data_IF_649484503274
#
_entry.id   IF_649484503274
#
_cell.length_a   1.000
_cell.length_b   1.000
_cell.length_c   1.000
_cell.angle_alpha   90.00
_cell.angle_beta   90.00
_cell.angle_gamma   90.00
#
_symmetry.space_group_name_H-M   'P 1'
#
loop_
_entity.id
_entity.type
_entity.pdbx_description
1 polymer ?
#
# COMPACT_ATOMS: atom_id res chain seq x y z
N UNK A 1 -2.41 -10.71 -31.74
CA UNK A 1 -3.35 -11.43 -31.51
C UNK A 1 -2.37 -11.81 -29.93
N UNK A 2 -3.36 -11.71 -28.82
CA UNK A 2 -2.37 -12.03 -27.66
C UNK A 2 -2.00 -13.48 -27.39
N UNK A 3 -1.16 -13.90 -27.16
CA UNK A 3 -0.68 -15.13 -26.44
C UNK A 3 -2.00 -15.66 -25.25
N UNK A 4 -2.36 -16.97 -25.98
CA UNK A 4 -3.30 -17.81 -24.88
C UNK A 4 -2.37 -19.03 -23.78
N UNK A 5 -2.60 -18.51 -23.06
CA UNK A 5 -1.96 -19.11 -21.84
C UNK A 5 -2.45 -20.37 -21.13
N UNK A 6 -1.61 -21.04 -20.56
CA UNK A 6 -2.17 -22.41 -20.18
C UNK A 6 -2.60 -21.96 -18.61
N UNK A 7 -3.27 -22.71 -17.66
CA UNK A 7 -4.22 -22.44 -16.61
C UNK A 7 -3.12 -22.45 -15.64
N UNK A 8 -1.98 -22.97 -15.84
CA UNK A 8 -0.67 -23.70 -14.93
C UNK A 8 0.37 -21.71 -14.83
N UNK A 9 0.29 -21.45 -16.02
CA UNK A 9 0.90 -19.99 -16.14
C UNK A 9 0.49 -18.72 -15.99
N UNK A 10 -1.20 -19.27 -15.66
CA UNK A 10 -2.09 -18.08 -15.30
C UNK A 10 -1.77 -18.29 -14.14
N UNK A 11 -1.91 -19.31 -13.21
CA UNK A 11 -1.99 -19.56 -11.77
C UNK A 11 -0.20 -18.52 -11.33
N UNK A 12 0.51 -19.26 -11.88
CA UNK A 12 2.04 -18.72 -11.51
C UNK A 12 1.78 -17.10 -11.57
N UNK A 13 1.30 -16.77 -12.71
CA UNK A 13 1.17 -15.02 -12.82
C UNK A 13 0.23 -14.16 -12.17
N UNK A 14 -0.84 -14.93 -11.47
CA UNK A 14 -1.40 -13.93 -11.06
C UNK A 14 -1.06 -13.99 -9.03
N UNK A 15 -0.02 -15.79 -8.98
CA UNK A 15 -0.39 -15.97 -7.76
C UNK A 15 -1.00 -16.75 -6.99
N UNK A 16 -2.07 -17.36 -8.22
CA UNK A 16 -3.12 -18.10 -7.29
C UNK A 16 -3.03 -19.50 -7.64
N UNK A 17 -3.48 -20.34 -6.90
CA UNK A 17 -3.49 -21.77 -7.13
C UNK A 17 -4.42 -22.13 -8.45
N UNK A 18 -4.71 -23.25 -8.91
CA UNK A 18 -5.13 -23.47 -10.27
C UNK A 18 -6.29 -23.93 -9.53
N UNK A 19 -6.67 -24.70 -8.80
CA UNK A 19 -8.10 -24.53 -8.38
C UNK A 19 -9.07 -23.62 -8.38
N UNK A 20 -7.88 -22.54 -7.78
CA UNK A 20 -8.86 -21.15 -7.69
C UNK A 20 -8.93 -20.41 -8.87
N UNK A 21 -8.33 -20.64 -9.96
CA UNK A 21 -8.49 -20.29 -11.13
C UNK A 21 -9.42 -21.06 -12.00
N UNK A 22 -9.78 -22.10 -11.74
CA UNK A 22 -11.11 -23.22 -12.06
C UNK A 22 -11.91 -22.35 -11.63
N UNK A 23 -11.79 -22.13 -10.17
CA UNK A 23 -13.59 -21.80 -9.42
C UNK A 23 -13.66 -20.44 -10.03
N UNK A 24 -12.89 -19.43 -10.31
CA UNK A 24 -13.23 -18.06 -10.90
C UNK A 24 -13.66 -18.05 -12.59
N UNK A 25 -13.17 -19.51 -12.93
CA UNK A 25 -13.25 -19.36 -14.19
C UNK A 25 -14.93 -20.01 -14.46
N UNK A 26 -15.45 -20.67 -13.79
CA UNK A 26 -17.02 -21.57 -13.35
C UNK A 26 -17.85 -20.52 -12.86
N UNK A 27 -17.05 -19.18 -11.79
CA UNK A 27 -17.58 -18.60 -11.67
C UNK A 27 -18.57 -16.82 -12.68
N UNK A 28 -17.86 -17.27 -13.58
CA UNK A 28 -17.84 -16.77 -14.75
C UNK A 28 -16.85 -15.17 -14.85
N UNK A 29 -16.08 -15.06 -13.63
CA UNK A 29 -14.82 -14.00 -13.95
C UNK A 29 -13.82 -13.82 -14.78
N UNK A 30 -13.49 -15.12 -14.81
CA UNK A 30 -12.26 -15.15 -15.89
C UNK A 30 -12.73 -16.26 -17.34
N UNK A 31 -12.82 -15.50 -18.42
CA UNK A 31 -13.04 -16.29 -19.79
C UNK A 31 -11.88 -17.00 -20.06
N UNK A 32 -11.99 -18.54 -20.54
CA UNK A 32 -11.41 -18.94 -21.29
C UNK A 32 -11.57 -19.73 -22.44
N UNK A 33 -10.86 -19.86 -23.83
CA UNK A 33 -10.88 -20.53 -24.37
C UNK A 33 -10.86 -22.26 -24.58
N UNK A 34 -11.16 -23.08 -24.95
CA UNK A 34 -10.92 -24.51 -25.07
C UNK A 34 -10.13 -24.98 -26.31
N UNK A 35 -8.92 -25.84 -26.65
CA UNK A 35 -8.46 -26.49 -27.32
C UNK A 35 -9.34 -27.07 -27.89
N UNK A 36 -9.03 -27.94 -28.92
CA UNK A 36 -9.70 -29.11 -29.28
C UNK A 36 -9.84 -30.37 -28.65
N UNK A 37 -8.19 -30.67 -27.79
CA UNK A 37 -8.28 -31.51 -26.80
C UNK A 37 -8.97 -30.63 -25.73
N UNK A 38 -9.72 -30.00 -25.31
CA UNK A 38 -10.45 -29.80 -24.17
C UNK A 38 -10.28 -28.64 -22.70
N UNK A 39 -8.84 -28.42 -23.24
CA UNK A 39 -7.99 -27.29 -21.95
C UNK A 39 -8.18 -26.21 -22.44
N UNK A 40 -8.38 -25.65 -20.97
CA UNK A 40 -8.94 -23.90 -21.00
C UNK A 40 -7.50 -23.56 -21.64
N UNK A 41 -7.40 -21.97 -21.95
CA UNK A 41 -6.67 -21.41 -22.42
C UNK A 41 -7.20 -20.05 -21.89
N UNK A 42 -6.07 -19.08 -21.67
CA UNK A 42 -6.64 -17.50 -21.07
C UNK A 42 -5.50 -16.36 -21.92
N UNK A 43 -6.11 -15.64 -22.14
CA UNK A 43 -5.70 -14.25 -22.46
C UNK A 43 -4.99 -13.69 -21.30
N UNK A 44 -4.06 -13.61 -20.79
CA UNK A 44 -3.37 -13.31 -20.07
C UNK A 44 -3.67 -11.86 -18.92
N UNK A 45 -3.66 -10.89 -19.73
CA UNK A 45 -4.43 -9.44 -19.52
C UNK A 45 -5.76 -9.27 -19.58
N UNK A 46 -6.33 -9.91 -20.43
CA UNK A 46 -8.20 -10.33 -20.04
C UNK A 46 -8.26 -10.83 -18.76
N UNK A 47 -7.36 -11.48 -18.08
CA UNK A 47 -7.50 -12.11 -17.23
C UNK A 47 -6.98 -11.53 -15.94
N UNK A 48 -6.24 -10.52 -15.84
CA UNK A 48 -5.38 -9.57 -15.08
C UNK A 48 -6.58 -8.68 -14.89
N UNK A 49 -7.05 -7.91 -15.94
CA UNK A 49 -8.47 -7.31 -15.66
C UNK A 49 -9.17 -7.86 -14.91
N UNK A 50 -9.81 -8.61 -15.46
CA UNK A 50 -10.89 -9.77 -14.67
C UNK A 50 -10.99 -9.69 -13.22
N UNK A 51 -9.82 -10.48 -12.74
CA UNK A 51 -9.06 -10.15 -11.47
C UNK A 51 -8.82 -9.02 -10.38
N UNK A 52 -8.49 -8.43 -11.25
CA UNK A 52 -8.91 -6.78 -10.48
C UNK A 52 -9.87 -6.51 -10.38
N UNK A 53 -10.76 -6.06 -11.28
CA UNK A 53 -12.47 -5.58 -11.42
C UNK A 53 -12.53 -7.00 -10.43
N UNK A 54 -12.44 -8.12 -10.05
CA UNK A 54 -13.55 -8.52 -9.08
C UNK A 54 -12.66 -8.88 -7.86
N UNK A 55 -11.46 -8.28 -7.54
CA UNK A 55 -11.28 -7.76 -6.15
C UNK A 55 -11.42 -6.31 -5.58
N UNK A 56 -11.49 -5.27 -6.68
CA UNK A 56 -12.64 -4.27 -6.74
C UNK A 56 -13.81 -4.28 -6.01
N UNK A 57 -14.38 -5.03 -6.85
CA UNK A 57 -15.74 -4.84 -6.18
C UNK A 57 -16.38 -5.58 -4.98
N UNK A 58 -15.34 -7.02 -4.57
CA UNK A 58 -15.44 -7.37 -3.32
C UNK A 58 -14.55 -6.54 -2.44
N UNK A 59 -13.73 -5.32 -2.59
CA UNK A 59 -13.16 -4.33 -1.76
C UNK A 59 -14.26 -3.67 -1.64
N UNK A 60 -15.28 -3.24 -2.34
CA UNK A 60 -16.17 -2.15 -2.13
C UNK A 60 -15.80 -1.03 -2.83
N UNK A 61 -14.91 -0.91 -3.70
CA UNK A 61 -14.22 0.00 -4.43
C UNK A 61 -15.00 -0.09 -5.79
N UNK A 62 -15.89 0.92 -6.27
CA UNK A 62 -16.57 0.64 -7.46
C UNK A 62 -15.94 1.01 -8.27
N UNK A 63 -16.08 0.17 -9.30
CA UNK A 63 -15.25 0.47 -11.19
C UNK A 63 -15.77 2.05 -11.89
N UNK A 64 -16.69 2.35 -11.01
CA UNK A 64 -16.08 4.06 -11.79
C UNK A 64 -15.22 4.82 -11.33
N UNK A 65 -14.41 4.16 -10.05
CA UNK A 65 -13.10 4.84 -9.73
C UNK A 65 -11.68 4.17 -10.63
N UNK A 66 -12.09 3.03 -11.18
CA UNK A 66 -10.84 2.85 -11.78
C UNK A 66 -11.34 3.07 -13.51
N UNK A 67 -12.18 3.84 -14.25
CA UNK A 67 -12.63 4.49 -15.05
C UNK A 67 -12.83 5.48 -14.88
N UNK A 68 -12.21 6.16 -13.59
CA UNK A 68 -11.40 7.72 -13.19
C UNK A 68 -9.83 8.03 -13.68
N UNK A 69 -9.48 6.67 -14.08
CA UNK A 69 -8.21 6.64 -14.66
C UNK A 69 -7.87 7.10 -16.05
N UNK A 70 -9.09 7.40 -17.17
CA UNK A 70 -9.24 8.20 -18.48
C UNK A 70 -9.71 9.62 -17.61
N UNK A 71 -9.39 10.54 -16.82
CA UNK A 71 -9.51 11.54 -16.27
C UNK A 71 -8.91 12.33 -17.24
N UNK A 72 -9.63 13.48 -18.03
CA UNK A 72 -9.38 14.33 -18.67
C UNK A 72 -7.74 15.23 -17.73
N UNK A 73 -6.42 14.94 -18.19
CA UNK A 73 -5.40 15.19 -17.83
C UNK A 73 -4.81 16.02 -18.20
N UNK A 74 -4.11 17.11 -17.83
CA UNK A 74 -3.19 18.00 -18.60
C UNK A 74 -1.71 17.97 -17.89
N UNK A 75 -1.07 17.50 -18.59
CA UNK A 75 0.86 17.34 -18.43
C UNK A 75 1.52 18.73 -18.19
N UNK A 76 1.76 18.75 -17.05
CA UNK A 76 2.29 20.02 -16.74
C UNK A 76 3.32 20.17 -16.60
N UNK A 77 4.26 18.96 -16.48
CA UNK A 77 5.67 18.70 -16.28
C UNK A 77 5.77 17.19 -16.37
N UNK A 78 6.94 16.94 -17.20
CA UNK A 78 7.46 15.60 -17.18
C UNK A 78 9.19 15.78 -17.90
N UNK A 79 9.97 14.88 -17.18
CA UNK A 79 11.55 14.74 -17.21
C UNK A 79 12.60 13.55 -16.62
N UNK A 80 13.08 13.08 -17.35
CA UNK A 80 14.09 12.01 -16.63
C UNK A 80 15.30 12.64 -16.05
N UNK A 81 15.72 11.88 -14.95
CA UNK A 81 17.38 12.66 -14.74
C UNK A 81 17.28 11.54 -14.22
N UNK A 82 19.09 11.48 -14.10
CA UNK A 82 19.79 10.10 -13.73
C UNK A 82 20.22 11.05 -12.15
N UNK A 83 20.02 9.90 -11.36
CA UNK A 83 20.28 9.61 -9.84
C UNK A 83 21.76 9.75 -9.46
N UNK A 84 22.81 9.12 -10.10
CA UNK A 84 24.14 9.68 -10.07
C UNK A 84 24.01 11.30 -9.39
N UNK A 85 24.53 11.94 -8.23
CA UNK A 85 25.26 13.09 -7.78
C UNK A 85 23.33 13.93 -8.28
N UNK A 86 22.41 13.43 -8.27
CA UNK A 86 21.20 13.97 -8.09
C UNK A 86 20.62 14.93 -6.44
N UNK A 87 20.11 16.15 -6.82
CA UNK A 87 19.43 16.53 -5.65
C UNK A 87 18.50 16.74 -5.84
N UNK A 88 17.55 16.30 -4.78
CA UNK A 88 16.34 16.39 -4.15
C UNK A 88 15.74 18.03 -4.50
N UNK A 89 16.14 18.71 -4.03
CA UNK A 89 16.27 20.28 -3.80
C UNK A 89 16.42 20.62 -5.36
N UNK A 90 17.09 20.57 -5.75
CA UNK A 90 17.34 21.17 -7.31
C UNK A 90 15.91 20.36 -8.45
N UNK A 91 15.71 19.20 -8.24
CA UNK A 91 14.19 19.11 -8.87
C UNK A 91 13.61 19.59 -8.22
N UNK A 92 12.98 19.67 -7.35
CA UNK A 92 12.15 20.33 -7.05
C UNK A 92 11.88 21.70 -7.26
N UNK A 93 13.02 22.48 -7.36
CA UNK A 93 12.97 23.66 -7.95
C UNK A 93 12.71 24.21 -9.19
N UNK A 94 12.90 22.61 -10.13
CA UNK A 94 12.48 23.30 -11.85
C UNK A 94 11.05 22.76 -11.17
N UNK A 95 10.29 21.60 -10.39
CA UNK A 95 8.98 21.08 -10.32
C UNK A 95 7.77 21.90 -9.82
N UNK A 96 8.66 22.85 -8.72
CA UNK A 96 7.23 23.46 -8.29
C UNK A 96 6.80 24.82 -9.07
N UNK A 97 8.03 25.45 -9.50
CA UNK A 97 7.08 26.72 -10.90
C UNK A 97 6.17 26.27 -11.53
N UNK A 98 5.92 25.08 -12.13
CA UNK A 98 5.27 24.07 -13.06
C UNK A 98 3.84 23.95 -12.48
N UNK A 99 3.73 23.83 -11.25
CA UNK A 99 2.66 23.37 -10.41
C UNK A 99 1.44 24.57 -9.98
N UNK A 100 1.82 25.53 -10.54
CA UNK A 100 0.99 27.02 -10.43
C UNK A 100 0.32 27.26 -8.56
N UNK A 101 1.20 26.85 -7.77
CA UNK A 101 0.73 26.98 -6.16
C UNK A 101 0.79 28.37 -6.11
N UNK A 102 0.18 28.65 -4.82
CA UNK A 102 0.62 29.82 -4.11
C UNK A 102 1.81 29.31 -3.34
N UNK A 103 2.63 30.66 -3.06
CA UNK A 103 3.89 30.39 -2.43
C UNK A 103 3.70 30.42 -1.25
N UNK A 104 4.17 29.48 -0.71
CA UNK A 104 3.93 29.19 0.78
C UNK A 104 2.73 28.87 1.67
N UNK A 105 1.97 28.68 0.52
CA UNK A 105 0.35 27.55 0.88
C UNK A 105 0.73 26.49 1.15
N UNK A 106 -0.26 25.92 1.73
CA UNK A 106 -0.63 24.27 2.35
C UNK A 106 -0.25 23.28 1.37
N UNK A 107 -0.73 23.36 0.41
CA UNK A 107 -0.64 22.39 -0.62
C UNK A 107 1.11 22.76 -1.04
N UNK A 108 1.57 23.75 -1.35
CA UNK A 108 2.97 23.77 -1.62
C UNK A 108 4.09 23.11 -0.41
N UNK A 109 3.56 23.17 0.87
CA UNK A 109 4.37 22.65 1.84
C UNK A 109 4.63 21.18 1.91
N UNK A 110 3.07 20.58 1.85
CA UNK A 110 2.80 19.21 1.71
C UNK A 110 4.03 18.51 0.56
N UNK A 111 3.28 19.27 -0.70
CA UNK A 111 3.86 18.38 -2.02
C UNK A 111 5.36 18.67 -2.23
N UNK A 112 5.68 19.74 -1.54
CA UNK A 112 7.17 19.89 -1.43
C UNK A 112 7.88 19.16 -0.33
N UNK A 113 7.54 18.66 0.55
CA UNK A 113 7.80 17.75 1.58
C UNK A 113 7.63 16.41 1.30
N UNK A 114 6.63 15.63 1.06
CA UNK A 114 6.33 14.51 0.01
C UNK A 114 6.98 14.23 -1.34
N UNK A 115 7.08 15.29 -2.22
CA UNK A 115 8.47 15.22 -3.52
C UNK A 115 9.67 14.88 -2.81
N UNK A 116 10.53 15.80 -2.01
CA UNK A 116 11.64 15.41 -1.68
C UNK A 116 12.05 14.01 -1.18
N UNK A 117 10.85 13.69 0.02
CA UNK A 117 11.15 12.39 0.77
C UNK A 117 11.01 11.40 -0.38
N UNK A 118 10.07 11.20 -1.39
CA UNK A 118 10.01 10.54 -2.08
C UNK A 118 11.32 9.95 -3.42
N UNK A 119 11.32 11.35 -3.68
CA UNK A 119 12.67 11.22 -4.47
C UNK A 119 14.38 11.21 -3.83
N UNK A 120 14.01 11.48 -2.51
CA UNK A 120 15.17 10.71 -1.49
C UNK A 120 15.18 9.49 -1.73
N UNK A 121 14.52 8.61 -1.24
CA UNK A 121 14.19 7.21 -1.36
C UNK A 121 14.85 6.61 -2.56
N UNK A 122 14.42 7.33 -3.53
CA UNK A 122 14.73 6.67 -5.20
C UNK A 122 16.25 6.97 -5.21
N UNK A 123 16.50 8.19 -4.79
CA UNK A 123 18.34 8.69 -4.80
C UNK A 123 18.99 7.36 -4.23
N UNK A 124 18.67 7.26 -2.90
CA UNK A 124 19.36 6.48 -1.83
C UNK A 124 19.16 5.10 -1.89
N UNK A 125 17.95 4.71 -2.13
CA UNK A 125 17.31 2.87 -1.74
C UNK A 125 17.30 2.55 -3.35
N UNK A 126 16.82 3.05 -4.61
CA UNK A 126 16.47 2.50 -5.91
C UNK A 126 17.67 1.43 -6.01
N UNK A 127 18.65 1.85 -6.06
CA UNK A 127 19.84 1.31 -7.03
C UNK A 127 19.85 1.45 -8.29
N UNK A 128 19.12 2.45 -8.78
CA UNK A 128 18.70 2.68 -10.18
C UNK A 128 19.42 3.58 -10.62
N UNK A 129 19.48 3.86 -12.11
CA UNK A 129 20.44 4.49 -12.86
C UNK A 129 19.23 5.92 -13.23
N UNK A 130 18.31 5.97 -13.19
CA UNK A 130 17.30 7.13 -13.63
C UNK A 130 15.85 7.13 -12.67
N UNK A 131 15.07 8.37 -13.16
CA UNK A 131 14.31 8.16 -12.49
C UNK A 131 13.67 9.82 -13.26
N UNK A 132 12.31 8.95 -13.47
CA UNK A 132 11.28 10.32 -14.17
C UNK A 132 10.53 10.78 -13.22
N UNK A 133 10.18 12.03 -13.36
CA UNK A 133 9.55 12.99 -12.43
C UNK A 133 8.03 13.17 -13.70
N UNK A 134 6.60 13.19 -13.29
CA UNK A 134 5.84 13.63 -13.70
C UNK A 134 4.87 14.72 -13.08
N UNK A 135 4.76 15.61 -13.71
CA UNK A 135 3.31 16.15 -12.69
C UNK A 135 2.01 16.25 -13.78
N UNK A 136 1.02 16.13 -13.00
CA UNK A 136 -0.60 16.35 -14.35
C UNK A 136 -1.16 17.53 -13.16
N UNK A 137 -2.24 18.12 -13.82
CA UNK A 137 -3.28 18.72 -13.96
C UNK A 137 -4.29 17.60 -14.08
N UNK A 138 -5.19 17.15 -12.79
CA UNK A 138 -6.22 15.83 -12.82
C UNK A 138 -7.52 17.08 -12.44
N UNK A 139 -8.47 16.64 -12.50
CA UNK A 139 -10.11 17.28 -12.32
C UNK A 139 -10.03 17.46 -10.98
N UNK A 140 -9.52 15.98 -9.87
CA UNK A 140 -9.17 16.60 -8.59
C UNK A 140 -8.46 17.36 -7.89
N UNK A 141 -7.51 17.85 -8.66
CA UNK A 141 -6.21 18.27 -8.16
C UNK A 141 -5.04 18.56 -9.01
N UNK A 142 -3.44 17.97 -8.38
CA UNK A 142 -2.76 17.93 -8.69
C UNK A 142 -1.95 16.46 -8.44
N UNK A 143 -1.80 15.54 -9.90
CA UNK A 143 -1.00 14.30 -9.60
C UNK A 143 0.63 14.54 -9.32
N UNK A 144 1.50 14.20 -8.81
CA UNK A 144 2.75 13.83 -9.01
C UNK A 144 3.48 12.66 -9.23
N UNK A 145 4.24 12.15 -9.99
CA UNK A 145 4.49 10.67 -10.18
C UNK A 145 6.14 10.78 -10.41
N UNK A 146 6.76 9.94 -9.52
CA UNK A 146 8.30 10.05 -9.46
C UNK A 146 7.95 8.22 -9.59
N UNK A 147 9.21 7.81 -10.79
CA UNK A 147 8.89 6.63 -11.29
C UNK A 147 10.36 5.99 -11.29
N UNK A 148 11.56 5.22 -10.55
CA UNK A 148 12.71 4.99 -10.41
C UNK A 148 12.79 3.73 -11.56
N UNK A 149 14.23 2.93 -12.07
CA UNK A 149 14.12 2.22 -12.40
C UNK A 149 15.11 0.95 -11.61
N UNK A 150 15.07 0.80 -10.91
CA UNK A 150 16.02 0.24 -9.34
C UNK A 150 15.00 -1.12 -9.27
N UNK A 151 15.51 -1.79 -7.93
CA UNK A 151 14.96 -3.22 -7.82
C UNK A 151 13.37 -3.17 -7.24
N UNK A 152 13.24 -2.03 -6.59
CA UNK A 152 11.80 -1.90 -6.01
C UNK A 152 12.13 -1.71 -4.76
N UNK A 153 11.09 -1.11 -4.09
CA UNK A 153 11.08 -0.30 -2.62
C UNK A 153 10.46 -1.73 -1.92
N UNK A 154 9.50 -2.53 -2.03
CA UNK A 154 9.31 -4.10 -1.62
C UNK A 154 10.47 -4.81 -0.95
N UNK A 155 11.18 -4.51 -2.23
CA UNK A 155 12.10 -5.64 -2.06
C UNK A 155 13.15 -4.70 -1.59
N UNK A 156 13.83 -4.00 -1.62
CA UNK A 156 14.42 -3.26 -1.02
C UNK A 156 14.73 -3.24 0.52
N UNK A 157 13.05 -3.14 1.22
CA UNK A 157 12.80 -3.45 2.37
C UNK A 157 12.73 -5.07 2.89
N UNK A 158 12.14 -5.66 1.81
CA UNK A 158 12.42 -6.61 2.29
C UNK A 158 13.52 -7.77 2.90
N UNK A 159 14.65 -7.21 2.16
CA UNK A 159 15.98 -8.14 2.04
C UNK A 159 16.70 -7.24 3.15
N UNK A 160 16.33 -5.88 3.77
CA UNK A 160 17.05 -4.92 4.48
C UNK A 160 16.88 -4.87 6.07
N UNK A 161 15.46 -5.63 5.65
CA UNK A 161 14.84 -5.67 7.32
C UNK A 161 14.84 -7.40 7.38
N UNK A 162 15.30 -8.14 6.55
CA UNK A 162 15.13 -9.61 6.46
C UNK A 162 13.55 -10.12 6.63
N UNK A 163 12.81 -9.53 5.81
CA UNK A 163 11.19 -9.82 6.03
C UNK A 163 11.27 -11.20 5.16
N UNK A 164 9.65 -11.85 5.49
CA UNK A 164 9.99 -13.65 4.75
C UNK A 164 9.36 -13.12 3.22
N UNK A 165 8.94 -11.65 2.81
CA UNK A 165 7.88 -11.37 1.64
C UNK A 165 7.72 -10.28 1.27
N UNK A 166 7.68 -9.91 0.36
CA UNK A 166 6.75 -8.02 0.23
C UNK A 166 5.83 -7.47 0.74
N UNK A 167 4.57 -8.36 0.90
CA UNK A 167 3.76 -8.21 1.77
C UNK A 167 4.13 -7.41 3.67
N UNK A 168 4.67 -8.31 3.82
CA UNK A 168 5.53 -7.93 4.81
C UNK A 168 5.82 -6.41 5.04
N UNK A 169 6.82 -6.17 4.15
CA UNK A 169 7.80 -5.13 3.63
C UNK A 169 6.66 -3.70 3.85
N UNK A 170 5.48 -3.98 3.14
CA UNK A 170 4.00 -3.26 3.42
C UNK A 170 3.56 -2.72 4.77
N UNK A 171 3.77 -3.72 5.31
CA UNK A 171 2.66 -3.93 7.15
C UNK A 171 4.53 -2.79 7.74
N UNK A 172 5.32 -3.06 7.62
CA UNK A 172 6.57 -2.22 8.11
C UNK A 172 6.42 -0.58 7.74
N UNK A 173 6.20 -0.45 6.55
CA UNK A 173 5.75 0.78 5.75
C UNK A 173 4.92 1.70 6.80
N UNK A 174 3.19 0.85 6.79
CA UNK A 174 2.16 1.09 7.87
C UNK A 174 2.36 1.58 8.84
N UNK A 175 3.49 0.80 10.00
CA UNK A 175 4.04 1.01 11.30
C UNK A 175 4.77 2.26 11.63
N UNK A 176 5.32 3.11 10.37
CA UNK A 176 6.02 4.15 10.67
C UNK A 176 7.44 4.17 10.98
N UNK A 177 8.09 3.37 11.33
CA UNK A 177 9.14 3.54 12.22
C UNK A 177 9.82 2.24 11.73
N UNK A 178 10.35 2.57 10.36
CA UNK A 178 11.25 1.15 9.88
C UNK A 178 11.83 1.49 8.65
N UNK A 179 13.85 1.66 9.10
CA UNK A 179 14.41 2.31 7.87
C UNK A 179 15.75 1.09 7.65
N UNK A 180 16.04 0.76 6.28
CA UNK A 180 16.96 -0.30 6.31
C UNK A 180 18.45 0.90 6.04
N UNK A 181 18.30 2.04 7.05
CA UNK A 181 19.96 2.93 7.28
C UNK A 181 19.15 4.19 8.33
N UNK A 182 19.29 3.32 9.03
CA UNK A 182 18.96 4.35 10.57
C UNK A 182 19.59 5.71 11.32
N UNK A 183 21.02 5.45 10.62
CA UNK A 183 21.84 6.51 10.55
C UNK A 183 21.52 7.27 9.70
N UNK A 184 21.24 7.68 8.53
CA UNK A 184 20.75 8.55 7.30
C UNK A 184 18.80 9.20 7.43
N UNK A 185 17.98 8.34 7.75
CA UNK A 185 16.73 8.07 8.09
C UNK A 185 15.87 7.88 8.94
N UNK A 186 14.99 8.04 9.65
CA UNK A 186 14.26 8.44 10.21
C UNK A 186 13.51 7.08 10.20
N UNK A 187 13.00 6.41 8.86
CA UNK A 187 11.84 5.85 8.21
C UNK A 187 10.88 6.13 8.12
N UNK A 188 10.73 7.31 8.29
CA UNK A 188 9.26 8.11 9.00
C UNK A 188 8.97 8.96 7.50
N UNK A 189 9.69 8.67 6.94
CA UNK A 189 9.69 9.80 5.04
C UNK A 189 8.14 8.77 4.18
N UNK A 190 8.25 7.57 3.93
CA UNK A 190 7.04 7.04 3.05
C UNK A 190 5.98 7.30 4.38
N UNK A 191 5.81 6.80 5.41
CA UNK A 191 4.74 6.99 6.37
C UNK A 191 4.12 8.24 6.47
N UNK A 192 4.77 8.89 6.60
CA UNK A 192 4.31 10.98 6.69
C UNK A 192 3.64 11.18 5.39
N UNK A 193 4.46 11.36 4.07
CA UNK A 193 3.81 11.01 3.07
C UNK A 193 2.88 10.81 2.61
N UNK A 194 2.71 9.18 3.34
CA UNK A 194 1.11 8.81 2.55
C UNK A 194 0.02 9.70 3.67
N UNK A 195 0.37 9.89 4.50
CA UNK A 195 -0.99 11.04 5.53
C UNK A 195 -0.76 12.05 4.96
N UNK A 196 0.07 12.39 4.58
CA UNK A 196 -0.02 14.02 4.36
C UNK A 196 -0.51 14.81 2.86
N UNK A 197 -0.85 13.50 1.83
CA UNK A 197 -1.69 13.82 0.51
C UNK A 197 -3.02 12.91 0.92
N UNK A 198 -3.75 13.47 -0.49
CA UNK A 198 -5.15 12.86 -0.44
C UNK A 198 -5.09 11.61 -0.86
N UNK A 199 -4.78 11.13 -2.01
CA UNK A 199 -4.82 9.92 -2.43
C UNK A 199 -2.84 9.73 -1.94
N UNK A 200 -1.80 8.39 -1.49
CA UNK A 200 -0.79 8.30 -1.95
C UNK A 200 -0.87 6.71 -2.63
N UNK A 201 0.05 6.61 -3.88
CA UNK A 201 0.10 5.47 -4.21
C UNK A 201 1.65 5.15 -4.56
N UNK A 202 2.03 3.37 -4.09
CA UNK A 202 3.39 3.01 -4.28
C UNK A 202 3.11 1.70 -4.33
N UNK A 203 3.83 1.89 -6.11
CA UNK A 203 4.09 0.34 -6.41
C UNK A 203 5.12 0.13 -6.95
N UNK A 204 5.58 -1.19 -6.89
CA UNK A 204 6.56 -2.23 -7.03
C UNK A 204 6.45 -3.41 -6.81
N UNK A 205 7.15 -4.22 -7.38
CA UNK A 205 7.35 -5.27 -7.48
C UNK A 205 6.33 -5.92 -7.75
N UNK A 206 5.59 -5.82 -8.61
CA UNK A 206 4.11 -6.20 -8.98
C UNK A 206 2.83 -5.91 -8.10
N UNK A 207 3.08 -5.48 -6.78
CA UNK A 207 1.86 -5.15 -5.68
C UNK A 207 2.07 -3.35 -5.64
N UNK A 208 1.01 -2.94 -5.62
CA UNK A 208 0.64 -1.92 -5.32
C UNK A 208 -0.11 -1.37 -3.57
N UNK A 209 0.29 -0.41 -3.03
CA UNK A 209 0.01 0.06 -1.78
C UNK A 209 -0.70 1.60 -1.86
N UNK A 210 -1.76 1.52 -1.82
CA UNK A 210 -3.02 2.63 -1.63
C UNK A 210 -3.15 3.17 -0.68
N UNK A 211 -2.94 4.31 0.16
CA UNK A 211 -4.04 5.49 0.81
C UNK A 211 -4.62 6.08 0.53
N UNK A 212 -6.09 6.17 0.62
CA UNK A 212 -6.99 7.15 0.39
C UNK A 212 -7.11 7.97 1.54
N UNK A 213 -6.68 9.16 1.79
CA UNK A 213 -6.93 9.74 3.10
C UNK A 213 -8.17 10.71 3.55
N UNK A 214 -8.88 11.12 2.11
CA UNK A 214 -10.09 11.92 1.29
C UNK A 214 -11.86 10.20 1.86
N UNK A 215 -10.71 9.35 2.27
CA UNK A 215 -11.88 7.92 2.75
C UNK A 215 -11.55 7.48 4.04
N UNK A 216 -10.34 7.60 4.28
CA UNK A 216 -9.61 7.24 5.58
C UNK A 216 -9.66 5.51 5.22
N UNK A 217 -8.71 5.25 4.19
CA UNK A 217 -9.00 3.66 3.47
C UNK A 217 -7.56 3.49 3.21
N UNK A 218 -7.47 2.04 2.72
CA UNK A 218 -5.86 1.65 2.65
C UNK A 218 -6.38 0.75 1.76
N UNK A 219 -5.82 0.31 0.47
CA UNK A 219 -6.01 -1.11 -0.13
C UNK A 219 -4.42 -1.37 -0.65
N UNK A 220 -4.16 -2.81 -0.59
CA UNK A 220 -3.44 -3.64 -1.74
C UNK A 220 -3.74 -4.06 -2.16
N UNK A 221 -3.20 -4.00 -3.97
CA UNK A 221 -3.86 -4.14 -5.10
C UNK A 221 -2.41 -5.09 -6.09
N UNK A 222 -2.76 -5.72 -7.37
CA UNK A 222 -1.78 -6.02 -8.34
C UNK A 222 -1.07 -4.95 -8.80
N UNK A 223 0.08 -4.37 -9.18
CA UNK A 223 0.91 -3.72 -10.18
C UNK A 223 1.54 -4.02 -11.34
N UNK A 224 1.37 -3.58 -12.50
CA UNK A 224 1.93 -3.72 -13.75
C UNK A 224 3.91 -3.24 -13.05
N UNK A 225 3.90 -2.75 -12.27
CA UNK A 225 5.82 -2.15 -11.86
C UNK A 225 6.42 -3.57 -11.53
N UNK A 226 6.67 -4.15 -12.59
CA UNK A 226 7.70 -4.99 -11.74
C UNK A 226 9.13 -5.22 -11.38
N UNK A 227 9.78 -3.39 -11.96
CA UNK A 227 11.28 -3.35 -11.65
C UNK A 227 11.23 -2.04 -11.79
N UNK A 228 11.99 -1.34 -10.57
CA UNK A 228 11.94 0.04 -9.99
C UNK A 228 10.74 -0.16 -8.73
N UNK A 229 10.18 1.70 -8.25
CA UNK A 229 9.40 1.83 -7.98
C UNK A 229 8.80 3.41 -8.65
N UNK A 230 7.32 3.28 -8.31
CA UNK A 230 6.82 4.05 -8.78
C UNK A 230 5.79 4.81 -7.65
N UNK A 231 5.67 6.31 -6.97
CA UNK A 231 5.25 6.55 -6.47
C UNK A 231 3.97 7.56 -7.11
N UNK A 232 3.11 7.80 -6.68
CA UNK A 232 1.91 8.67 -7.43
C UNK A 232 0.99 9.15 -5.89
N UNK A 233 1.42 10.87 -6.24
CA UNK A 233 1.03 12.01 -5.07
C UNK A 233 0.04 12.42 -5.31
N UNK A 234 -1.83 12.35 -5.24
CA UNK A 234 -2.37 13.20 -5.45
C UNK A 234 -3.28 14.34 -4.24
N UNK A 235 -3.29 15.34 -4.49
CA UNK A 235 -3.46 16.70 -3.51
C UNK A 235 -4.13 17.86 -4.36
N UNK A 236 -5.38 18.29 -3.42
CA UNK A 236 -6.33 19.50 -3.96
C UNK A 236 -5.35 19.98 -3.78
N UNK A 237 -5.18 21.11 -4.57
CA UNK A 237 -4.27 22.51 -4.25
C UNK A 237 -4.62 23.89 -3.52
N UNK A 238 -6.36 23.82 -3.16
CA UNK A 238 -7.01 24.12 -2.54
C UNK A 238 -7.30 23.34 -0.60
N UNK A 239 -6.01 23.02 -1.00
CA UNK A 239 -6.12 22.24 0.71
C UNK A 239 -5.85 23.01 2.00
N UNK A 240 -6.41 23.09 2.84
CA UNK A 240 -6.09 23.80 4.03
C UNK A 240 -4.97 23.35 5.26
N UNK A 241 -5.13 21.90 4.70
CA UNK A 241 -4.36 21.16 5.36
C UNK A 241 -2.77 21.38 6.24
N UNK A 242 -2.90 21.18 7.29
CA UNK A 242 -1.41 21.87 8.15
C UNK A 242 -0.64 20.97 8.48
N UNK A 243 0.81 20.69 7.60
CA UNK A 243 1.72 19.79 7.55
C UNK A 243 2.50 19.77 9.07
N UNK A 244 2.73 20.75 9.41
CA UNK A 244 3.04 20.71 11.20
C UNK A 244 2.30 19.88 11.79
N UNK A 245 0.42 20.26 11.75
CA UNK A 245 -0.35 19.74 12.41
C UNK A 245 -0.08 18.29 12.51
N UNK A 246 -0.27 17.69 10.87
CA UNK A 246 0.03 16.32 10.53
C UNK A 246 0.96 16.19 11.60
N UNK A 247 2.03 16.37 11.43
CA UNK A 247 3.71 15.45 12.01
C UNK A 247 3.45 16.04 13.39
N UNK A 248 2.47 16.85 14.30
CA UNK A 248 2.08 16.78 15.35
C UNK A 248 0.98 15.56 15.89
N UNK A 249 0.16 15.46 15.25
CA UNK A 249 -0.82 14.55 15.19
C UNK A 249 -0.34 12.85 15.45
N UNK A 250 0.81 12.48 14.28
CA UNK A 250 1.30 11.65 14.88
C UNK A 250 2.78 11.52 15.46
N UNK A 251 3.31 12.75 16.06
CA UNK A 251 4.67 12.89 16.63
C UNK A 251 3.81 13.22 18.14
N UNK A 252 3.68 12.71 18.89
CA UNK A 252 3.81 13.05 20.45
C UNK A 252 5.13 12.57 21.32
N UNK A 253 5.79 13.54 22.25
CA UNK A 253 6.75 13.78 22.61
C UNK A 253 7.95 12.87 21.51
N UNK A 254 7.97 13.14 20.47
CA UNK A 254 8.98 12.15 19.80
C UNK A 254 8.44 10.70 19.34
N UNK A 255 7.34 10.56 20.00
CA UNK A 255 7.25 9.34 19.90
C UNK A 255 6.26 9.07 18.98
N UNK A 256 5.62 7.93 18.44
CA UNK A 256 4.51 7.61 17.28
C UNK A 256 3.39 6.76 18.66
N UNK A 257 3.18 7.54 19.63
CA UNK A 257 2.21 7.04 20.95
C UNK A 257 1.10 7.24 20.38
N UNK A 258 0.15 8.42 19.27
CA UNK A 258 -1.07 8.97 19.40
C UNK A 258 -1.46 8.28 17.82
N UNK A 259 -0.71 7.80 17.23
CA UNK A 259 -1.48 7.05 15.99
C UNK A 259 -2.04 5.50 16.29
N UNK A 260 -3.18 5.53 15.89
CA UNK A 260 -4.23 4.37 16.01
C UNK A 260 -3.86 3.64 14.46
N UNK A 261 -2.86 3.15 14.60
CA UNK A 261 -2.95 2.13 13.11
C UNK A 261 -3.67 1.28 12.77
N UNK A 262 -4.34 1.42 11.95
CA UNK A 262 -5.47 0.14 11.46
C UNK A 262 -4.85 -1.00 10.90
N UNK A 263 -4.76 -2.33 11.27
CA UNK A 263 -4.41 -3.63 10.73
C UNK A 263 -5.88 -4.06 10.08
N UNK A 264 -5.59 -3.83 8.05
CA UNK A 264 -6.55 -4.67 7.92
C UNK A 264 -6.48 -5.98 7.41
N UNK A 265 -7.04 -6.98 7.98
CA UNK A 265 -6.33 -8.66 8.09
C UNK A 265 -6.74 -9.09 6.64
N UNK A 266 -7.80 -8.27 5.95
CA UNK A 266 -8.23 -9.14 4.73
C UNK A 266 -7.33 -8.76 3.69
N UNK A 267 -6.26 -7.70 3.50
CA UNK A 267 -5.24 -7.82 3.20
C UNK A 267 -4.50 -8.47 2.73
N UNK A 268 -4.46 -9.39 4.07
CA UNK A 268 -3.61 -10.47 4.40
C UNK A 268 -3.75 -11.73 4.78
N UNK A 269 -5.31 -12.06 4.27
CA UNK A 269 -5.65 -13.40 4.23
C UNK A 269 -7.03 -13.16 4.46
N UNK A 270 -7.91 -14.68 4.39
CA UNK A 270 -9.41 -14.51 4.65
C UNK A 270 -9.25 -15.40 6.19
N UNK A 271 -8.76 -16.01 6.45
CA UNK A 271 -8.72 -16.73 7.51
C UNK A 271 -7.11 -16.93 8.40
N UNK A 272 -7.18 -16.80 9.52
CA UNK A 272 -5.80 -16.70 10.39
C UNK A 272 -6.02 -17.55 11.55
N UNK A 273 -4.73 -18.63 11.55
CA UNK A 273 -5.08 -19.78 12.61
C UNK A 273 -3.98 -19.67 13.93
N UNK A 274 -2.81 -19.29 13.48
CA UNK A 274 -1.60 -19.25 14.33
C UNK A 274 -1.24 -18.28 14.77
N UNK A 275 -0.36 -18.55 16.43
CA UNK A 275 0.72 -17.37 17.04
C UNK A 275 1.21 -16.84 15.92
N UNK A 276 1.95 -17.58 15.07
CA UNK A 276 3.23 -17.27 14.51
C UNK A 276 2.43 -15.42 13.65
N UNK A 277 1.25 -16.27 13.09
CA UNK A 277 0.65 -14.46 12.29
C UNK A 277 -0.01 -14.18 13.27
N UNK A 278 -0.47 -13.77 14.19
CA UNK A 278 -0.48 -12.69 15.37
C UNK A 278 1.05 -11.78 15.79
N UNK A 279 1.64 -12.56 15.94
CA UNK A 279 2.76 -12.21 16.23
C UNK A 279 3.94 -11.41 14.90
N UNK A 280 3.57 -11.88 14.22
CA UNK A 280 4.02 -11.32 12.81
C UNK A 280 3.25 -10.03 12.54
N UNK A 281 2.12 -10.13 12.53
CA UNK A 281 0.96 -8.34 12.51
C UNK A 281 1.18 -7.64 13.70
N UNK A 282 1.67 -7.99 14.68
CA UNK A 282 1.69 -7.17 15.57
C UNK A 282 3.18 -6.71 16.26
N UNK A 283 4.23 -7.41 15.33
CA UNK A 283 6.00 -6.99 15.39
C UNK A 283 5.84 -5.46 15.26
N UNK A 284 6.46 -4.81 15.97
CA UNK A 284 7.18 -3.35 15.89
C UNK A 284 5.41 -2.40 15.85
N UNK A 285 4.62 -2.96 16.45
CA UNK A 285 3.65 -2.07 17.03
C UNK A 285 3.65 -1.86 18.40
N UNK A 286 4.63 -2.24 19.40
CA UNK A 286 4.62 -2.24 20.68
C UNK A 286 4.91 -0.63 20.99
N UNK A 287 5.38 0.66 19.87
CA UNK A 287 5.57 1.61 19.91
C UNK A 287 4.20 2.65 19.96
N UNK A 288 2.96 2.35 19.62
CA UNK A 288 1.72 2.70 19.52
C UNK A 288 0.65 2.07 20.97
N UNK A 289 0.23 2.98 21.64
CA UNK A 289 -0.32 3.59 22.37
C UNK A 289 -1.89 2.66 22.11
N UNK A 290 -2.14 2.75 20.75
CA UNK A 290 -3.66 2.04 20.61
C UNK A 290 -3.50 1.39 19.06
N UNK A 291 -3.88 0.01 18.95
CA UNK A 291 -4.21 -0.28 17.77
C UNK A 291 -5.60 -1.02 17.34
N UNK A 292 -5.74 -0.67 16.44
CA UNK A 292 -6.92 -0.85 16.10
C UNK A 292 -6.48 -2.17 14.78
N UNK A 293 -7.56 -3.22 14.96
CA UNK A 293 -7.26 -4.47 13.87
C UNK A 293 -8.83 -4.95 13.32
N UNK A 294 -9.02 -4.49 11.87
CA UNK A 294 -9.79 -4.60 11.39
C UNK A 294 -10.09 -5.89 10.90
N UNK A 295 -10.97 -6.28 10.95
CA UNK A 295 -11.42 -8.11 10.73
C UNK A 295 -12.85 -8.22 9.61
N UNK A 296 -12.96 -7.10 9.22
CA UNK A 296 -13.63 -6.56 7.97
C UNK A 296 -13.41 -7.38 6.70
N UNK A 297 -14.41 -8.37 6.11
CA UNK A 297 -14.02 -9.61 5.13
C UNK A 297 -13.36 -10.68 5.63
N UNK A 298 -12.59 -10.92 6.63
CA UNK A 298 -12.20 -12.03 7.32
C UNK A 298 -13.47 -13.18 7.78
N UNK A 299 -12.93 -14.50 7.03
CA UNK A 299 -14.04 -15.45 6.89
C UNK A 299 -14.03 -16.07 8.47
N UNK A 300 -12.89 -16.28 9.15
CA UNK A 300 -12.64 -16.83 10.27
C UNK A 300 -11.43 -17.14 10.51
N UNK A 301 -11.38 -16.80 11.88
CA UNK A 301 -9.88 -17.20 12.88
C UNK A 301 -10.22 -18.66 13.82
N UNK A 302 -8.69 -18.79 13.69
CA UNK A 302 -8.46 -19.70 14.71
C UNK A 302 -8.51 -19.36 16.67
N UNK A 303 -8.87 -20.09 17.35
CA UNK A 303 -8.22 -19.53 18.89
C UNK A 303 -6.51 -19.01 18.77
N UNK A 304 -5.74 -19.89 18.88
CA UNK A 304 -4.51 -20.01 19.07
C UNK A 304 -4.07 -18.05 18.24
N UNK A 305 -4.71 -17.46 17.27
CA UNK A 305 -4.50 -16.43 16.48
C UNK A 305 -5.22 -15.01 17.72
N UNK A 306 -6.25 -15.40 17.78
CA UNK A 306 -7.30 -14.38 18.92
C UNK A 306 -5.98 -14.73 20.16
N UNK A 307 -6.05 -15.26 20.73
CA UNK A 307 -5.24 -15.93 21.73
C UNK A 307 -4.14 -14.91 22.15
N UNK A 308 -3.18 -14.89 21.00
CA UNK A 308 -2.10 -14.26 20.75
C UNK A 308 -2.14 -12.81 20.69
N UNK A 309 -2.83 -12.46 20.22
CA UNK A 309 -3.18 -11.02 19.66
C UNK A 309 -4.06 -10.13 21.11
N UNK A 310 -5.32 -11.04 21.31
CA UNK A 310 -5.64 -9.78 22.03
C UNK A 310 -5.67 -10.03 23.90
N UNK A 311 -4.73 -11.77 24.02
CA UNK A 311 -4.27 -11.45 25.76
C UNK A 311 -3.12 -11.32 25.78
N UNK A 312 -2.38 -12.44 24.90
CA UNK A 312 -0.70 -13.13 25.25
C UNK A 312 0.02 -11.86 24.83
N UNK A 313 -0.06 -11.03 23.72
CA UNK A 313 0.82 -9.94 23.10
C UNK A 313 0.79 -8.57 24.41
N UNK A 314 -0.64 -8.37 24.17
CA UNK A 314 -1.04 -6.78 25.50
C UNK A 314 -0.50 -7.37 26.49
N UNK A 315 -0.02 -8.12 27.31
CA UNK A 315 0.10 -8.54 28.53
C UNK A 315 1.74 -7.97 28.57
N UNK A 316 2.47 -8.15 27.11
CA UNK A 316 3.84 -8.11 26.93
C UNK A 316 4.12 -6.61 26.63
N UNK A 317 3.01 -6.15 26.23
CA UNK A 317 3.60 -4.70 25.96
C UNK A 317 1.97 -3.66 26.64
N UNK A 318 2.23 -3.58 27.92
CA UNK A 318 1.27 -3.14 28.64
C UNK A 318 0.82 -1.38 28.57
N UNK A 319 1.83 -0.88 27.51
CA UNK A 319 1.42 0.62 27.18
C UNK A 319 0.71 0.38 25.93
N UNK A 320 0.30 -0.84 25.40
CA UNK A 320 -0.48 -1.04 23.80
C UNK A 320 -1.75 -1.17 24.17
N UNK A 321 -2.65 -1.34 23.60
CA UNK A 321 -4.49 -1.28 23.39
C UNK A 321 -5.01 -1.92 22.17
N UNK A 322 -4.85 -2.85 22.15
CA UNK A 322 -5.73 -3.85 20.76
C UNK A 322 -6.94 -3.83 20.68
N UNK A 323 -7.70 -3.42 19.58
CA UNK A 323 -9.03 -2.95 19.10
C UNK A 323 -9.37 -3.78 18.50
N UNK A 324 -10.33 -4.53 18.02
CA UNK A 324 -10.90 -5.61 17.53
C UNK A 324 -11.95 -5.20 17.37
N UNK A 325 -12.09 -4.63 15.29
CA UNK A 325 -13.56 -3.78 14.85
C UNK A 325 -14.23 -4.70 13.50
N UNK A 326 -14.44 -4.64 13.17
CA UNK A 326 -15.19 -5.07 11.74
C UNK A 326 -15.58 -6.76 11.56
N UNK A 327 -16.07 -7.30 12.70
CA UNK A 327 -16.02 -8.24 13.00
C UNK A 327 -17.24 -9.17 12.53
N UNK A 328 -17.39 -10.50 12.40
CA UNK A 328 -18.48 -11.19 11.85
C UNK A 328 -18.66 -12.07 12.75
N UNK A 329 -20.31 -12.73 12.99
CA UNK A 329 -20.40 -13.38 13.81
C UNK A 329 -19.57 -14.19 14.55
N UNK A 330 -18.92 -15.09 13.39
CA UNK A 330 -18.22 -16.14 13.18
C UNK A 330 -16.65 -16.08 14.60
N UNK A 331 -16.30 -14.60 13.49
CA UNK A 331 -14.88 -13.74 14.39
C UNK A 331 -15.57 -13.30 15.86
N UNK A 332 -16.62 -12.82 15.89
CA UNK A 332 -16.74 -12.03 16.91
C UNK A 332 -16.95 -13.07 18.38
N UNK A 333 -17.29 -14.21 17.37
CA UNK A 333 -17.63 -15.62 18.87
C UNK A 333 -16.31 -16.18 19.20
N UNK A 334 -15.30 -16.27 18.26
CA UNK A 334 -13.63 -16.98 18.71
C UNK A 334 -13.36 -15.34 19.09
N UNK A 335 -13.40 -14.28 19.40
CA UNK A 335 -12.19 -13.16 19.35
C UNK A 335 -12.98 -13.32 21.37
N UNK A 336 -14.86 -13.05 21.51
CA UNK A 336 -15.37 -13.43 23.05
C UNK A 336 -15.14 -14.21 23.79
N UNK A 337 -14.81 -15.60 23.32
CA UNK A 337 -13.84 -16.66 23.77
C UNK A 337 -12.64 -16.63 23.90
N UNK A 338 -11.89 -16.23 23.55
CA UNK A 338 -10.41 -15.72 23.91
C UNK A 338 -10.53 -14.80 25.19
N UNK A 339 -10.78 -13.45 24.74
CA UNK A 339 -11.05 -12.81 25.94
C UNK A 339 -11.95 -13.18 27.42
N UNK A 340 -12.37 -14.77 27.29
CA UNK A 340 -12.86 -15.19 28.24
C UNK A 340 -14.46 -14.57 29.05
N UNK A 341 -14.61 -13.67 28.10
CA UNK A 341 -15.86 -13.46 27.89
C UNK A 341 -17.24 -14.00 27.58
N UNK A 342 -17.79 -15.61 28.14
CA UNK A 342 -18.64 -16.47 27.87
C UNK A 342 -20.00 -15.79 28.40
#
# INVERSE_FOLDING_TARGET
>A
MSELKSIKSVAAELGLSVSRIRQLTDEGIFTAERTSGGHRRYDIEATRSAWLRYRLDRAGVSLDRAKSMERPSRQVFEREFELDGLAEDRVWSIVRPTLELPTGGPAEQILGYAFTEMLNNAIDHSGGRFVQVSALAVDAGLEIVIADDGRGAFAHLADGLGLPDHFTAIQELTKGKRTTAPDRHTGEGIFFTSKAVDLFRLAANGIEWTVDNLRNDQAVGISMIHQGTQVTLELDPATDRDLAGLFHEFTIDHEFSRSRPTVKLFEFGLSFVSRSEAKRLLSGMEVFSEIQVDFTGVESVGQAFVDEMLRVWPQLHPGTVVIPTGMNSAVEFMVQRGLGRS
#
